data_IF_815172629583
#
_entry.id   IF_815172629583
#
_cell.length_a   1.000
_cell.length_b   1.000
_cell.length_c   1.000
_cell.angle_alpha   90.00
_cell.angle_beta   90.00
_cell.angle_gamma   90.00
#
_symmetry.space_group_name_H-M   'P 1'
#
loop_
_entity.id
_entity.type
_entity.pdbx_description
1 polymer ?
#
# COMPACT_ATOMS: atom_id res chain seq x y z
N UNK A 1 -3.60 -29.94 -36.52
CA UNK A 1 -2.95 -28.20 -36.74
C UNK A 1 -3.82 -27.29 -35.78
N UNK A 2 -5.20 -27.59 -35.48
CA UNK A 2 -6.14 -26.99 -34.84
C UNK A 2 -5.61 -27.02 -33.23
N UNK A 3 -5.44 -27.82 -32.40
CA UNK A 3 -5.48 -28.07 -30.86
C UNK A 3 -4.15 -27.02 -30.29
N UNK A 4 -3.08 -27.19 -31.40
CA UNK A 4 -2.36 -26.58 -30.92
C UNK A 4 -2.12 -24.73 -31.03
N UNK A 5 -2.90 -24.13 -31.72
CA UNK A 5 -3.10 -22.65 -32.01
C UNK A 5 -3.70 -22.58 -31.01
N UNK A 6 -5.19 -23.44 -30.39
CA UNK A 6 -5.64 -23.03 -29.02
C UNK A 6 -4.86 -23.22 -28.17
N UNK A 7 -3.75 -24.01 -27.47
CA UNK A 7 -2.89 -23.70 -26.51
C UNK A 7 -1.97 -23.16 -26.95
N UNK A 8 -1.84 -22.30 -27.38
CA UNK A 8 -0.83 -21.33 -27.62
C UNK A 8 -1.69 -19.94 -27.13
N UNK A 9 -2.91 -19.93 -27.37
CA UNK A 9 -4.07 -19.07 -27.10
C UNK A 9 -4.55 -19.02 -25.49
N UNK A 10 -4.29 -19.82 -25.07
CA UNK A 10 -4.57 -20.30 -23.55
C UNK A 10 -3.82 -20.14 -23.05
N UNK A 11 -2.25 -20.17 -23.26
CA UNK A 11 -1.26 -20.30 -22.83
C UNK A 11 -0.84 -18.22 -22.55
N UNK A 12 -1.13 -17.73 -23.70
CA UNK A 12 -0.86 -16.22 -23.99
C UNK A 12 -2.01 -15.60 -22.88
N UNK A 13 -2.91 -16.18 -22.73
CA UNK A 13 -4.36 -15.85 -21.84
C UNK A 13 -4.01 -15.44 -20.36
N UNK A 14 -3.18 -16.85 -19.89
CA UNK A 14 -2.54 -17.35 -18.78
C UNK A 14 -1.42 -16.53 -18.15
N UNK A 15 -0.67 -16.09 -19.31
CA UNK A 15 0.48 -14.99 -19.09
C UNK A 15 -0.37 -13.26 -18.76
N UNK A 16 -1.20 -13.18 -19.88
CA UNK A 16 -1.67 -11.69 -19.32
C UNK A 16 -2.14 -11.86 -18.58
N UNK A 17 -2.79 -12.65 -17.54
CA UNK A 17 -3.77 -12.66 -16.21
C UNK A 17 -2.64 -12.51 -15.47
N UNK A 18 -1.07 -13.44 -15.55
CA UNK A 18 -0.26 -13.36 -14.37
C UNK A 18 0.26 -11.87 -14.22
N UNK A 19 0.45 -11.26 -15.70
CA UNK A 19 1.10 -10.19 -16.09
C UNK A 19 0.49 -9.16 -15.09
N UNK A 20 -0.95 -9.24 -15.45
CA UNK A 20 -2.30 -8.41 -14.89
C UNK A 20 -2.05 -8.24 -13.11
N UNK A 21 -2.32 -9.54 -12.34
CA UNK A 21 -2.17 -9.47 -11.20
C UNK A 21 -0.78 -8.81 -10.75
N UNK A 22 0.06 -9.57 -11.11
CA UNK A 22 1.18 -8.74 -10.51
C UNK A 22 0.88 -6.94 -10.88
N UNK A 23 1.04 -6.90 -12.06
CA UNK A 23 0.97 -4.88 -11.97
C UNK A 23 -0.16 -4.80 -11.01
N UNK A 24 -1.35 -4.65 -10.52
CA UNK A 24 -2.06 -4.70 -9.71
C UNK A 24 -1.56 -5.33 -8.30
N UNK A 25 -0.81 -6.15 -7.80
CA UNK A 25 -0.18 -5.42 -6.27
C UNK A 25 0.88 -4.81 -6.38
N UNK A 26 1.70 -4.60 -7.02
CA UNK A 26 2.56 -3.48 -7.50
C UNK A 26 2.22 -2.33 -7.35
N UNK A 27 1.03 -2.12 -7.86
CA UNK A 27 0.08 -0.67 -8.25
C UNK A 27 -0.42 -0.60 -6.93
N UNK A 28 -0.90 -1.49 -6.18
CA UNK A 28 -1.27 -1.51 -4.64
C UNK A 28 -0.97 -1.03 -3.94
N UNK A 29 0.39 -1.47 -4.20
CA UNK A 29 1.78 -1.11 -2.51
C UNK A 29 2.31 0.07 -2.86
N UNK A 30 2.08 0.61 -4.18
CA UNK A 30 2.70 2.19 -4.46
C UNK A 30 1.57 2.68 -4.04
N UNK A 31 0.10 2.74 -3.82
CA UNK A 31 -1.11 3.51 -3.86
C UNK A 31 -0.90 3.17 -2.12
N UNK A 32 -0.55 2.52 -1.31
CA UNK A 32 -0.25 2.56 0.32
C UNK A 32 0.78 3.40 0.43
N UNK A 33 1.93 3.43 0.03
CA UNK A 33 3.02 4.04 -0.07
C UNK A 33 2.94 5.27 0.12
N UNK A 34 1.65 5.97 -0.83
CA UNK A 34 1.54 7.37 -1.29
C UNK A 34 0.89 7.73 -0.14
N UNK A 35 -0.54 6.73 0.29
CA UNK A 35 -1.15 7.43 1.06
C UNK A 35 -0.59 7.79 2.82
N UNK A 36 0.25 6.44 2.72
CA UNK A 36 1.15 6.63 4.27
C UNK A 36 2.05 7.88 4.13
N UNK A 37 2.81 8.00 3.17
CA UNK A 37 3.22 9.62 2.95
C UNK A 37 2.66 10.54 3.24
N UNK A 38 1.35 10.78 2.43
CA UNK A 38 0.60 11.77 2.71
C UNK A 38 -0.27 11.64 4.42
N UNK A 39 -0.63 11.16 4.79
CA UNK A 39 -0.96 10.46 6.51
C UNK A 39 0.18 11.06 7.10
N UNK A 40 1.60 11.00 7.18
CA UNK A 40 3.07 11.07 7.59
C UNK A 40 2.85 12.84 7.54
N UNK A 41 3.23 13.64 5.84
CA UNK A 41 2.69 15.16 5.81
C UNK A 41 1.75 15.69 7.00
N UNK A 42 0.07 15.02 6.80
CA UNK A 42 -0.56 15.69 7.58
C UNK A 42 -0.54 15.69 9.02
N UNK A 43 0.05 14.56 9.55
CA UNK A 43 0.57 14.57 11.14
C UNK A 43 1.85 15.28 11.53
N UNK A 44 2.04 15.43 10.62
CA UNK A 44 3.63 16.40 10.81
C UNK A 44 3.06 17.85 10.87
N UNK A 45 2.41 18.11 10.11
CA UNK A 45 1.84 19.40 9.87
C UNK A 45 0.93 19.60 11.44
N UNK A 46 0.38 19.20 12.23
CA UNK A 46 -0.67 19.08 13.71
C UNK A 46 0.73 19.85 14.28
N UNK A 47 0.28 20.25 15.38
CA UNK A 47 1.18 20.84 16.49
C UNK A 47 1.04 20.18 17.50
N UNK A 48 2.32 20.19 18.33
CA UNK A 48 2.03 19.56 19.54
C UNK A 48 1.35 18.84 20.23
N UNK A 49 0.20 20.16 20.82
CA UNK A 49 -0.92 19.90 21.44
C UNK A 49 -2.15 19.30 20.70
N UNK A 50 -2.21 19.57 19.49
CA UNK A 50 -3.54 18.51 18.65
C UNK A 50 -2.69 16.95 18.55
N UNK A 51 -1.25 16.70 18.11
CA UNK A 51 -1.19 15.58 18.42
C UNK A 51 -1.16 14.51 20.12
N UNK A 52 -1.01 15.67 21.05
CA UNK A 52 -0.96 15.17 22.52
C UNK A 52 -2.79 15.15 22.35
N UNK A 53 -3.59 15.60 21.67
CA UNK A 53 -5.13 15.48 21.67
C UNK A 53 -5.14 13.86 21.22
N UNK A 54 -4.76 13.41 20.36
CA UNK A 54 -4.50 12.46 19.99
C UNK A 54 -4.31 11.51 20.40
N UNK A 55 -3.48 11.74 21.38
CA UNK A 55 -2.86 10.64 22.39
C UNK A 55 -1.21 9.89 22.03
N UNK A 56 -0.72 10.89 20.58
CA UNK A 56 0.44 10.50 20.17
C UNK A 56 1.78 11.64 19.93
N UNK A 57 2.68 11.68 20.17
CA UNK A 57 3.73 11.76 20.36
C UNK A 57 4.68 12.47 18.70
N UNK A 58 5.45 13.48 18.03
CA UNK A 58 5.73 13.70 17.01
C UNK A 58 6.77 12.12 16.59
N UNK A 59 7.32 11.54 17.35
CA UNK A 59 8.13 10.29 17.65
C UNK A 59 7.05 9.04 17.06
N UNK A 60 5.98 8.99 17.30
CA UNK A 60 5.42 8.05 17.03
C UNK A 60 4.48 8.34 15.82
N UNK A 61 4.31 9.26 14.87
CA UNK A 61 3.65 9.56 13.49
C UNK A 61 4.21 8.12 12.63
N UNK A 62 5.61 8.07 12.95
CA UNK A 62 6.34 6.86 11.96
C UNK A 62 5.71 5.42 12.40
N UNK A 63 5.50 5.76 13.77
CA UNK A 63 4.95 3.89 14.02
C UNK A 63 3.33 4.12 13.82
N UNK A 64 2.45 4.99 13.53
CA UNK A 64 1.19 5.50 13.65
C UNK A 64 0.41 4.79 11.55
N UNK A 65 1.61 5.74 11.53
CA UNK A 65 1.68 5.87 9.76
C UNK A 65 2.00 4.08 8.86
N UNK A 66 2.97 3.41 9.18
CA UNK A 66 3.38 2.35 9.59
C UNK A 66 2.37 1.03 9.83
N UNK A 67 1.41 1.18 11.02
CA UNK A 67 0.47 0.58 11.41
C UNK A 67 0.82 -0.40 12.90
N UNK A 68 1.67 0.30 12.99
CA UNK A 68 3.00 -0.25 14.15
C UNK A 68 2.68 0.44 15.63
N UNK A 69 2.10 1.36 15.62
CA UNK A 69 2.03 1.85 16.89
C UNK A 69 0.96 0.94 17.86
N UNK A 70 2.04 1.45 19.15
CA UNK A 70 1.13 0.56 20.45
C UNK A 70 0.72 1.41 21.59
N UNK A 71 -0.45 1.77 21.71
CA UNK A 71 -1.03 2.79 22.56
C UNK A 71 -0.34 1.84 23.95
N UNK A 72 0.46 3.42 24.47
CA UNK A 72 1.20 3.04 26.28
C UNK A 72 -0.48 2.68 26.85
N UNK A 73 -0.74 1.79 27.26
CA UNK A 73 -1.69 1.70 28.77
C UNK A 73 -1.68 2.50 30.18
#
# INVERSE_FOLDING_TARGET
>A
MAAHAAAIDAALADSARRAANSFARVSAWFAERRAAREAYRELQSLSDRELADLGISRADIRAVVNGTYQRPI
#
